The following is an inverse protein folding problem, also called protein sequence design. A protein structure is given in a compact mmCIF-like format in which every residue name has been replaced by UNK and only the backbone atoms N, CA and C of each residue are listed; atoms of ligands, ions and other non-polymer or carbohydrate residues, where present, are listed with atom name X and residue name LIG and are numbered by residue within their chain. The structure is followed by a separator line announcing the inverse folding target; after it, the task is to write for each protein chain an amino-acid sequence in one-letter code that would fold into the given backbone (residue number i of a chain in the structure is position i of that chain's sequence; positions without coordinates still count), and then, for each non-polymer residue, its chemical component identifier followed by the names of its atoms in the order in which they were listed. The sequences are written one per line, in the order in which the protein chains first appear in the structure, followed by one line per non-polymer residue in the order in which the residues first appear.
data_IF_483292040422
#
_entry.id   IF_483292040422
#
_cell.length_a   1.000
_cell.length_b   1.000
_cell.length_c   1.000
_cell.angle_alpha   90.00
_cell.angle_beta   90.00
_cell.angle_gamma   90.00
#
_symmetry.space_group_name_H-M   'P 1'
#
loop_
_entity.id
_entity.type
_entity.pdbx_description
1 polymer ?
#
# COMPACT_ATOMS: atom_id res chain seq x y z
N UNK A 1 -10.23 -9.02 -6.41
CA UNK A 1 -10.27 -10.36 -7.19
C UNK A 1 -11.76 -10.91 -8.12
N UNK A 2 -12.34 -11.44 -6.57
CA UNK A 2 -13.64 -11.93 -7.50
C UNK A 2 -14.45 -10.52 -7.60
N UNK A 3 -14.43 -9.27 -7.07
CA UNK A 3 -15.27 -8.08 -8.06
C UNK A 3 -14.49 -8.00 -9.58
N UNK A 4 -13.10 -8.08 -9.74
CA UNK A 4 -12.44 -8.54 -11.18
C UNK A 4 -13.63 -9.10 -12.28
N UNK A 5 -13.32 -10.36 -11.49
CA UNK A 5 -13.76 -12.28 -12.95
C UNK A 5 -15.18 -11.30 -12.83
N UNK A 6 -15.95 -10.99 -11.66
CA UNK A 6 -17.49 -10.72 -11.78
C UNK A 6 -18.21 -9.56 -12.80
N UNK A 7 -17.01 -8.96 -13.31
CA UNK A 7 -17.10 -7.37 -14.18
C UNK A 7 -16.88 -8.04 -15.16
N UNK A 8 -15.81 -8.69 -15.58
CA UNK A 8 -15.41 -9.32 -16.93
C UNK A 8 -16.07 -10.69 -17.16
N UNK A 9 -16.78 -10.86 -16.33
CA UNK A 9 -18.12 -11.81 -17.22
C UNK A 9 -19.26 -11.42 -17.50
N UNK A 10 -19.44 -10.39 -16.67
CA UNK A 10 -20.67 -9.54 -16.88
C UNK A 10 -20.45 -8.75 -18.39
N UNK A 11 -18.53 -7.95 -18.53
CA UNK A 11 -18.57 -7.84 -19.99
C UNK A 11 -18.52 -9.13 -21.09
N UNK A 12 -19.10 -10.06 -20.49
CA UNK A 12 -19.27 -11.16 -21.67
C UNK A 12 -17.82 -11.88 -22.13
N UNK A 13 -16.50 -11.77 -20.91
CA UNK A 13 -15.45 -12.45 -21.12
C UNK A 13 -15.38 -13.94 -21.02
N UNK A 14 -14.73 -14.68 -22.05
CA UNK A 14 -14.45 -15.87 -22.45
C UNK A 14 -13.34 -16.16 -20.88
N UNK A 15 -13.04 -17.76 -20.68
CA UNK A 15 -12.31 -18.02 -20.12
C UNK A 15 -11.08 -17.68 -20.33
N UNK A 16 -10.06 -17.49 -21.52
CA UNK A 16 -9.10 -17.12 -21.81
C UNK A 16 -9.11 -15.74 -21.56
N UNK A 17 -9.42 -14.51 -21.89
CA UNK A 17 -9.90 -13.38 -21.02
C UNK A 17 -10.00 -13.21 -20.14
N UNK A 18 -10.64 -13.60 -18.76
CA UNK A 18 -10.38 -14.08 -17.74
C UNK A 18 -9.41 -14.53 -17.17
N UNK A 19 -8.21 -14.86 -17.34
CA UNK A 19 -7.09 -15.72 -17.07
C UNK A 19 -5.81 -14.56 -17.57
N UNK A 20 -6.29 -13.57 -18.83
CA UNK A 20 -5.95 -12.46 -18.88
C UNK A 20 -5.71 -11.35 -18.25
N UNK A 21 -7.41 -11.02 -18.00
CA UNK A 21 -7.44 -10.30 -16.88
C UNK A 21 -6.89 -10.17 -15.39
N UNK A 22 -6.16 -10.87 -14.74
CA UNK A 22 -6.03 -11.32 -13.90
C UNK A 22 -4.04 -10.55 -13.90
N UNK A 23 -4.35 -9.56 -14.20
CA UNK A 23 -2.73 -8.55 -13.88
C UNK A 23 -2.91 -8.30 -12.17
N UNK A 24 -1.54 -7.10 -12.47
CA UNK A 24 -1.45 -6.27 -10.88
C UNK A 24 -2.08 -5.33 -11.21
N UNK A 25 -2.65 -4.97 -12.31
CA UNK A 25 -2.86 -3.55 -12.86
C UNK A 25 -4.72 -3.71 -12.19
N UNK A 26 -5.63 -4.94 -12.97
CA UNK A 26 -6.85 -5.91 -12.79
C UNK A 26 -6.70 -5.66 -11.16
N UNK A 27 -5.64 -6.56 -10.74
CA UNK A 27 -5.80 -6.63 -9.39
C UNK A 27 -6.14 -5.27 -7.94
N UNK A 28 -5.34 -4.38 -8.55
CA UNK A 28 -5.15 -2.84 -8.60
C UNK A 28 -6.24 -2.02 -8.46
N UNK A 29 -6.90 -2.20 -9.48
CA UNK A 29 -8.24 -1.56 -9.86
C UNK A 29 -9.00 -1.46 -8.99
N UNK A 30 -9.13 -2.89 -8.25
CA UNK A 30 -10.41 -3.65 -7.95
C UNK A 30 -10.08 -3.85 -6.26
N UNK A 31 -9.12 -2.87 -6.16
CA UNK A 31 -8.33 -2.89 -4.21
C UNK A 31 -9.31 -2.06 -3.72
N UNK A 32 -9.73 -1.53 -2.39
CA UNK A 32 -10.68 -0.91 -2.02
C UNK A 32 -9.88 0.45 -2.04
N UNK A 33 -8.36 0.88 -2.09
CA UNK A 33 -7.40 1.84 -2.14
C UNK A 33 -7.76 2.32 -4.03
N UNK A 34 -8.37 1.60 -4.90
CA UNK A 34 -8.37 2.04 -6.52
C UNK A 34 -8.48 3.40 -6.58
N UNK A 35 -7.58 3.98 -7.50
CA UNK A 35 -7.80 5.43 -7.82
C UNK A 35 -6.77 6.07 -7.09
N UNK A 36 -6.13 5.61 -5.74
CA UNK A 36 -5.40 6.14 -4.73
C UNK A 36 -3.90 5.78 -5.06
N UNK A 37 -2.78 6.86 -4.86
CA UNK A 37 -1.72 6.51 -5.33
C UNK A 37 -1.10 5.53 -3.83
N UNK A 38 -0.15 4.81 -4.29
CA UNK A 38 0.36 3.94 -3.12
C UNK A 38 1.24 4.79 -2.38
N UNK A 39 0.91 4.41 -0.87
CA UNK A 39 1.54 5.62 0.39
C UNK A 39 3.78 5.16 0.30
N UNK A 40 4.39 6.94 0.07
CA UNK A 40 5.37 6.14 0.32
C UNK A 40 6.59 5.98 1.40
N UNK A 41 5.27 6.53 2.29
CA UNK A 41 5.47 6.35 4.15
C UNK A 41 4.83 5.70 4.69
N UNK A 42 5.14 4.49 5.41
CA UNK A 42 3.62 4.04 6.09
C UNK A 42 4.59 4.38 7.95
N UNK A 43 3.63 5.28 8.49
CA UNK A 43 4.04 5.36 10.10
C UNK A 43 3.48 4.47 11.02
N UNK A 44 4.15 3.52 11.76
CA UNK A 44 3.27 2.90 12.42
C UNK A 44 3.97 3.10 14.26
N UNK A 45 3.06 3.29 14.96
CA UNK A 45 3.16 3.76 16.55
C UNK A 45 2.94 2.68 17.56
N UNK A 46 3.31 3.19 19.06
CA UNK A 46 3.36 1.39 20.33
C UNK A 46 4.69 0.94 19.99
N UNK A 47 5.53 0.68 19.40
CA UNK A 47 6.86 0.21 19.33
C UNK A 47 7.04 -1.41 18.35
N UNK A 48 5.42 -0.93 17.49
CA UNK A 48 5.33 -2.34 17.18
C UNK A 48 6.07 -2.63 15.55
N UNK A 49 7.24 -3.39 15.38
CA UNK A 49 7.77 -3.60 13.96
C UNK A 49 7.09 -4.53 13.28
N UNK A 50 5.90 -4.32 12.58
CA UNK A 50 4.91 -5.11 11.68
C UNK A 50 4.23 -4.74 10.53
N UNK A 51 3.64 -4.74 9.91
CA UNK A 51 2.40 -4.52 8.87
C UNK A 51 1.20 -4.97 9.86
N UNK A 52 0.83 -5.87 10.45
CA UNK A 52 -0.36 -6.27 10.65
C UNK A 52 -1.40 -6.56 9.54
N UNK A 53 -1.00 -6.92 8.55
CA UNK A 53 -1.83 -6.83 7.26
C UNK A 53 -2.22 -5.34 6.94
N UNK A 54 -1.95 -4.31 7.00
CA UNK A 54 -2.11 -2.71 6.62
C UNK A 54 -1.42 -3.06 5.27
N UNK A 55 -2.35 -2.76 4.50
CA UNK A 55 -1.84 -2.21 3.01
C UNK A 55 -0.89 -3.13 2.35
N UNK A 56 -0.95 -4.28 2.44
CA UNK A 56 0.04 -5.21 2.25
C UNK A 56 -0.16 -5.15 0.00
N UNK A 57 -0.66 -4.84 -0.59
CA UNK A 57 -0.10 -4.52 -1.55
C UNK A 57 0.13 -3.05 -1.88
N UNK A 58 -0.69 -2.33 -1.79
CA UNK A 58 -0.05 -0.79 -1.57
C UNK A 58 1.35 -0.27 -1.11
N UNK A 59 1.81 -1.21 -0.57
CA UNK A 59 3.14 -0.90 0.81
C UNK A 59 4.11 -2.03 0.55
N UNK A 60 4.23 -2.32 -0.67
CA UNK A 60 5.03 -3.22 -1.37
C UNK A 60 6.31 -2.64 -1.63
N UNK A 61 6.15 -1.24 -1.76
CA UNK A 61 7.54 -0.52 -2.19
C UNK A 61 7.89 0.72 -1.01
N UNK A 62 7.21 1.10 -0.15
CA UNK A 62 6.66 1.73 0.84
C UNK A 62 7.95 1.84 1.76
N UNK A 63 8.32 2.77 2.47
CA UNK A 63 9.42 3.09 3.82
C UNK A 63 8.63 2.90 4.99
N UNK A 64 9.04 1.95 6.00
CA UNK A 64 8.73 1.86 6.76
C UNK A 64 9.16 2.54 7.99
N UNK A 65 8.66 3.63 9.06
CA UNK A 65 9.13 4.21 10.20
C UNK A 65 7.94 4.28 11.41
N UNK A 66 8.75 3.25 12.29
CA UNK A 66 8.68 2.89 13.81
C UNK A 66 8.79 3.78 14.37
N UNK A 67 8.02 3.83 15.76
CA UNK A 67 8.35 4.48 17.24
C UNK A 67 7.52 3.77 18.26
N UNK A 68 8.13 4.06 19.25
CA UNK A 68 7.54 3.82 20.76
C UNK A 68 6.46 4.59 21.54
N UNK A 69 6.31 5.53 20.63
CA UNK A 69 5.18 6.85 20.85
C UNK A 69 3.40 5.99 20.87
N UNK A 70 2.79 5.87 21.70
CA UNK A 70 1.97 5.44 21.41
C UNK A 70 0.94 6.48 20.46
N UNK A 71 -0.07 5.79 19.85
CA UNK A 71 -0.73 6.71 19.05
C UNK A 71 -1.45 8.31 19.72
N UNK A 72 -1.78 7.81 21.09
CA UNK A 72 -2.60 9.23 21.65
C UNK A 72 -1.14 10.03 22.02
N UNK A 73 -0.49 10.03 22.04
CA UNK A 73 0.92 10.24 22.31
C UNK A 73 1.63 11.03 21.21
N UNK A 74 1.51 10.41 19.83
CA UNK A 74 1.88 10.79 18.23
C UNK A 74 1.82 12.02 18.61
N UNK A 75 2.76 13.40 18.62
CA UNK A 75 2.75 14.63 18.42
C UNK A 75 3.35 14.84 16.46
N UNK A 76 3.04 16.28 16.04
CA UNK A 76 3.51 16.72 15.20
C UNK A 76 4.87 16.60 15.31
N UNK A 77 5.68 16.99 16.65
CA UNK A 77 7.10 16.52 16.19
C UNK A 77 7.69 15.86 15.89
N UNK A 78 6.82 14.59 16.54
CA UNK A 78 7.14 12.75 15.93
C UNK A 78 6.93 12.66 14.10
N UNK A 79 5.82 13.23 13.49
CA UNK A 79 5.63 13.30 12.34
C UNK A 79 6.47 13.90 11.44
N UNK A 80 6.93 15.43 11.76
CA UNK A 80 8.27 16.30 10.81
C UNK A 80 9.56 14.96 11.24
N UNK A 81 9.67 14.40 12.52
CA UNK A 81 11.30 13.64 12.44
C UNK A 81 10.74 12.34 11.19
N UNK A 82 9.41 11.62 11.20
CA UNK A 82 9.33 10.67 10.38
C UNK A 82 9.93 11.43 8.97
N UNK A 83 8.78 12.71 8.10
CA UNK A 83 9.24 12.85 7.14
C UNK A 83 10.53 13.06 6.71
N UNK A 84 11.20 13.61 8.03
CA UNK A 84 12.85 14.36 7.62
C UNK A 84 14.20 13.33 7.41
N UNK A 85 13.42 11.86 8.03
CA UNK A 85 14.22 10.70 8.17
C UNK A 85 13.82 9.61 7.03
N UNK A 86 12.28 9.81 6.30
CA UNK A 86 12.37 9.91 5.09
C UNK A 86 13.02 10.46 3.91
N UNK A 87 13.02 11.87 4.10
CA UNK A 87 13.72 12.76 3.24
C UNK A 87 14.98 12.47 3.01
N UNK A 88 16.06 12.23 4.18
CA UNK A 88 17.19 11.79 4.26
C UNK A 88 17.75 10.11 3.66
N UNK A 89 16.95 9.43 3.26
CA UNK A 89 17.07 8.54 2.95
C UNK A 89 17.28 8.49 0.99
N UNK A 90 18.67 8.13 0.52
CA UNK A 90 18.67 8.02 -0.84
C UNK A 90 18.16 6.82 -1.28
N UNK A 91 17.05 6.84 -2.44
CA UNK A 91 16.43 5.91 -2.68
C UNK A 91 17.65 6.16 -3.69
N UNK A 92 17.93 4.50 -4.36
CA UNK A 92 18.08 3.63 -5.29
C UNK A 92 16.42 2.87 -5.43
N UNK A 93 15.94 3.74 -6.52
CA UNK A 93 14.49 3.19 -7.01
C UNK A 93 15.52 2.11 -7.94
N UNK A 94 15.10 0.84 -7.79
CA UNK A 94 15.48 -0.69 -8.17
C UNK A 94 14.74 0.07 -9.61
N UNK A 95 15.65 -0.50 -10.73
CA UNK A 95 15.10 -0.37 -11.96
C UNK A 95 14.00 -1.17 -12.28
#
# INVERSE_FOLDING_TARGET
MRALLSKELANGATAEELVDAVTVEGISENLYTSGQPDPDLVIRTSGEQRLSGFLLWQSAYSEMWFTEAHWPAFRHVDFLRALRDYSARHRSYGR
#
